data_IF_191097188713
#
_entry.id   IF_191097188713
#
_cell.length_a   1.000
_cell.length_b   1.000
_cell.length_c   1.000
_cell.angle_alpha   90.00
_cell.angle_beta   90.00
_cell.angle_gamma   90.00
#
_symmetry.space_group_name_H-M   'P 1'
#
loop_
_entity.id
_entity.type
_entity.pdbx_description
1 polymer ?
#
# COMPACT_ATOMS: atom_id res chain seq x y z
N UNK A 1 -3.53 -9.96 -6.53
CA UNK A 1 -2.02 -9.87 -5.25
C UNK A 1 -3.08 -9.60 -3.76
N UNK A 2 -2.27 -9.64 -2.82
CA UNK A 2 -2.74 -9.40 -1.02
C UNK A 2 -2.00 -8.93 -0.77
N UNK A 3 -2.35 -7.15 -0.27
CA UNK A 3 -1.63 -6.11 0.40
C UNK A 3 -1.98 -6.82 1.89
N UNK A 4 -0.38 -6.46 2.59
CA UNK A 4 -0.60 -6.36 4.23
C UNK A 4 -0.22 -5.07 4.43
N UNK A 5 -0.93 -4.81 5.33
CA UNK A 5 -0.56 -3.57 6.02
C UNK A 5 -0.51 -4.05 7.72
N UNK A 6 0.76 -3.55 8.37
CA UNK A 6 1.20 -3.85 9.44
C UNK A 6 1.62 -2.75 10.20
N UNK A 7 0.12 -1.92 11.26
CA UNK A 7 0.30 -0.92 11.67
C UNK A 7 1.32 -0.55 12.32
N UNK A 8 1.80 -1.32 14.09
CA UNK A 8 2.66 -1.62 14.47
C UNK A 8 4.22 -0.97 13.77
N UNK A 9 4.43 -1.47 12.77
CA UNK A 9 5.74 -1.32 11.63
C UNK A 9 5.40 0.49 11.24
N UNK A 10 4.04 1.26 11.01
CA UNK A 10 3.28 2.22 10.07
C UNK A 10 4.29 3.23 10.86
N UNK A 11 5.20 4.12 9.92
CA UNK A 11 6.15 5.27 10.65
C UNK A 11 4.39 6.26 10.33
N UNK A 12 3.94 6.21 9.50
CA UNK A 12 2.63 7.19 8.78
C UNK A 12 3.61 8.36 7.77
N UNK A 13 4.77 8.28 6.95
CA UNK A 13 5.25 9.04 6.41
C UNK A 13 4.75 9.34 5.16
N UNK A 14 3.31 9.12 4.94
CA UNK A 14 2.68 9.01 3.43
C UNK A 14 3.04 8.67 2.44
N UNK A 15 3.82 8.22 2.26
CA UNK A 15 4.64 7.75 1.14
C UNK A 15 3.42 6.94 0.18
N UNK A 16 2.57 6.28 0.81
CA UNK A 16 1.77 5.26 0.08
C UNK A 16 1.06 6.44 -0.46
N UNK A 17 0.11 6.98 0.70
CA UNK A 17 -0.57 7.93 -0.21
C UNK A 17 -0.15 8.85 -1.40
N UNK A 18 0.87 9.15 -1.31
CA UNK A 18 1.54 10.17 -2.33
C UNK A 18 2.01 10.01 -3.88
N UNK A 19 2.12 8.50 -3.39
CA UNK A 19 2.56 7.61 -4.86
C UNK A 19 1.35 7.04 -5.46
N UNK A 20 0.41 6.51 -4.77
CA UNK A 20 -0.59 6.01 -5.66
C UNK A 20 -1.96 6.22 -4.51
N UNK A 21 -2.33 7.54 -4.45
CA UNK A 21 -3.65 8.11 -4.44
C UNK A 21 -4.71 7.48 -4.48
N UNK A 22 -5.10 6.97 -5.56
CA UNK A 22 -6.43 6.39 -5.91
C UNK A 22 -6.23 5.12 -5.15
N UNK A 23 -5.15 4.24 -4.49
CA UNK A 23 -5.31 3.11 -3.91
C UNK A 23 -5.26 3.64 -2.69
N UNK A 24 -4.84 4.33 -1.71
CA UNK A 24 -4.60 4.92 -0.38
C UNK A 24 -4.63 5.61 -0.04
N UNK A 25 -6.19 5.46 0.79
CA UNK A 25 -7.09 6.80 1.41
C UNK A 25 -7.46 6.56 2.46
N UNK A 26 -6.84 7.40 3.42
CA UNK A 26 -6.46 6.88 4.87
C UNK A 26 -7.88 7.63 5.90
N UNK A 27 -8.75 8.25 4.94
CA UNK A 27 -10.05 8.63 5.84
C UNK A 27 -11.30 7.84 5.20
N UNK A 28 -11.31 6.76 4.33
CA UNK A 28 -12.09 5.90 3.84
C UNK A 28 -11.92 4.52 4.50
N UNK A 29 -13.38 3.65 4.54
CA UNK A 29 -13.44 2.32 4.96
C UNK A 29 -14.00 1.60 3.75
N UNK A 30 -13.30 1.10 2.79
CA UNK A 30 -11.76 0.56 3.29
C UNK A 30 -10.69 1.46 2.71
N UNK A 31 -9.80 1.58 3.15
CA UNK A 31 -8.58 2.74 3.21
C UNK A 31 -7.93 2.66 2.01
N UNK A 32 -7.32 1.12 1.81
CA UNK A 32 -6.81 0.58 0.49
C UNK A 32 -8.10 -0.04 0.00
N UNK A 33 -7.59 0.29 -1.65
CA UNK A 33 -8.22 -0.50 -2.96
C UNK A 33 -7.58 -0.56 -4.49
N UNK A 34 -7.03 -1.41 -3.99
CA UNK A 34 -5.72 -2.17 -4.72
C UNK A 34 -6.47 -2.01 -6.42
N UNK A 35 -7.78 -2.36 -6.55
CA UNK A 35 -8.65 -2.46 -7.97
C UNK A 35 -8.00 -1.21 -8.77
N UNK A 36 -7.07 -0.05 -7.99
CA UNK A 36 -7.41 0.61 -9.06
C UNK A 36 -5.73 1.21 -9.71
N UNK A 37 -4.95 0.23 -9.36
CA UNK A 37 -3.62 0.16 -10.13
C UNK A 37 -3.53 -0.93 -10.28
N UNK A 38 -2.19 -1.22 -11.35
CA UNK A 38 -1.46 -2.35 -11.77
C UNK A 38 -1.10 -3.38 -10.62
N UNK A 39 -0.55 -4.38 -10.73
CA UNK A 39 0.64 -5.19 -9.94
C UNK A 39 1.89 -4.70 -9.91
N UNK A 40 2.25 -3.86 -10.82
CA UNK A 40 3.44 -3.48 -11.55
C UNK A 40 3.71 -2.17 -10.22
N UNK A 41 2.74 -1.25 -9.94
CA UNK A 41 2.38 -0.20 -9.85
C UNK A 41 2.47 -0.20 -8.13
N UNK A 42 1.32 -0.99 -7.52
CA UNK A 42 1.83 -1.58 -6.27
C UNK A 42 2.66 -2.41 -5.78
N UNK A 43 3.31 -3.20 -6.28
CA UNK A 43 5.18 -3.69 -6.23
C UNK A 43 5.93 -2.44 -6.10
N UNK A 44 5.89 -1.89 -6.55
CA UNK A 44 6.86 -0.32 -7.20
C UNK A 44 6.56 0.98 -5.48
N UNK A 45 5.30 0.68 -5.29
CA UNK A 45 4.84 1.51 -4.25
C UNK A 45 5.28 0.96 -3.29
N UNK A 46 5.05 -0.11 -2.62
CA UNK A 46 5.12 -1.37 -1.57
C UNK A 46 6.98 -1.11 -1.29
N UNK A 47 7.52 -1.44 -2.38
CA UNK A 47 8.88 -1.64 -2.17
C UNK A 47 9.46 0.05 -1.76
N UNK A 48 8.89 1.15 -1.68
CA UNK A 48 9.42 2.76 -1.14
C UNK A 48 9.09 2.65 0.30
N UNK A 49 7.88 1.86 0.50
CA UNK A 49 8.01 1.85 2.35
C UNK A 49 8.47 1.34 3.36
N UNK A 50 9.39 2.76 3.78
CA UNK A 50 10.65 2.93 4.49
C UNK A 50 10.26 1.93 5.91
N UNK A 51 9.28 1.78 6.29
CA UNK A 51 9.43 0.94 7.82
C UNK A 51 8.73 -0.38 7.36
N UNK A 52 9.21 -1.19 6.52
CA UNK A 52 8.94 -2.43 5.47
C UNK A 52 6.92 -2.76 6.77
N UNK A 53 5.69 -1.85 6.55
CA UNK A 53 4.51 -1.80 6.86
C UNK A 53 3.65 -2.24 5.87
N UNK A 54 4.30 -1.79 4.87
CA UNK A 54 3.29 -2.62 3.60
C UNK A 54 4.72 -3.64 3.25
N UNK A 55 3.77 -4.84 2.99
CA UNK A 55 4.08 -5.89 2.25
C UNK A 55 3.26 -6.61 1.23
N UNK A 56 3.28 -7.32 0.50
CA UNK A 56 2.21 -8.18 -0.64
C UNK A 56 2.58 -9.62 -1.04
N UNK A 57 1.97 -10.23 -1.49
CA UNK A 57 2.08 -11.78 -1.63
C UNK A 57 1.62 -11.68 -2.90
N UNK A 58 1.96 -12.88 -4.36
CA UNK A 58 1.46 -12.82 -5.17
C UNK A 58 0.46 -14.00 -4.87
N UNK A 59 -0.30 -14.33 -5.23
CA UNK A 59 -1.29 -15.34 -5.31
C UNK A 59 -1.38 -16.13 -6.55
N UNK A 60 -0.86 -17.53 -6.34
CA UNK A 60 -0.66 -18.16 -7.81
C UNK A 60 -1.95 -18.86 -8.37
#
# INVERSE_FOLDING_TARGET
MIIKWQPKLCQHVGICVKTLPQVYKPKESPWITIENATTEELKAQVSRCPSGALTYTLVK
#
